data_IF_057631490229
#
_entry.id   IF_057631490229
#
_cell.length_a   1.000
_cell.length_b   1.000
_cell.length_c   1.000
_cell.angle_alpha   90.00
_cell.angle_beta   90.00
_cell.angle_gamma   90.00
#
_symmetry.space_group_name_H-M   'P 1'
#
loop_
_entity.id
_entity.type
_entity.pdbx_description
1 polymer ?
#
# COMPACT_ATOMS: atom_id res chain seq x y z
N UNK A 1 24.34 -40.92 -10.68
CA UNK A 1 22.96 -40.64 -10.93
C UNK A 1 22.77 -39.46 -10.26
N UNK A 2 21.82 -38.45 -10.87
CA UNK A 2 21.84 -37.22 -10.76
C UNK A 2 20.90 -36.41 -10.08
N UNK A 3 21.40 -36.43 -8.86
CA UNK A 3 20.42 -35.62 -7.83
C UNK A 3 20.65 -34.58 -7.83
N UNK A 4 20.33 -33.57 -9.07
CA UNK A 4 19.64 -31.70 -9.18
C UNK A 4 19.08 -31.27 -7.76
N UNK A 5 20.03 -30.79 -7.01
CA UNK A 5 19.33 -30.22 -5.89
C UNK A 5 18.74 -29.08 -6.20
N UNK A 6 17.57 -28.98 -6.15
CA UNK A 6 16.55 -27.91 -6.51
C UNK A 6 17.08 -26.26 -4.89
N UNK A 7 17.67 -25.36 -5.56
CA UNK A 7 17.80 -24.01 -4.79
C UNK A 7 16.56 -23.34 -4.72
N UNK A 8 15.23 -23.84 -3.98
CA UNK A 8 14.14 -22.95 -3.69
C UNK A 8 14.64 -21.39 -3.31
N UNK A 9 14.71 -20.41 -3.88
CA UNK A 9 15.18 -19.50 -3.67
C UNK A 9 13.56 -18.67 -3.62
N UNK A 10 13.69 -19.14 -2.44
CA UNK A 10 12.44 -17.97 -1.79
C UNK A 10 12.65 -16.37 -2.05
N UNK A 11 11.98 -16.00 -3.43
CA UNK A 11 11.46 -14.10 -3.62
C UNK A 11 11.19 -13.58 -2.02
N UNK A 12 11.68 -12.77 -1.46
CA UNK A 12 11.14 -12.09 -0.71
C UNK A 12 10.79 -10.75 -1.17
N UNK A 13 9.12 -11.06 -1.45
CA UNK A 13 8.56 -10.04 -2.32
C UNK A 13 7.94 -8.69 -0.82
N UNK A 14 8.74 -7.81 -0.93
CA UNK A 14 8.71 -6.73 0.12
C UNK A 14 7.43 -6.05 -0.74
N UNK A 15 6.32 -6.16 0.17
CA UNK A 15 5.17 -5.35 0.02
C UNK A 15 5.15 -3.90 0.76
N UNK A 16 6.11 -2.96 -0.35
CA UNK A 16 5.96 -2.10 0.03
C UNK A 16 4.63 -1.18 -0.26
N UNK A 17 4.03 -1.05 0.98
CA UNK A 17 2.50 -0.19 0.91
C UNK A 17 2.43 1.05 0.24
N UNK A 18 1.88 0.81 -1.24
CA UNK A 18 2.00 2.22 -1.94
C UNK A 18 1.35 3.00 -1.50
N UNK A 19 2.07 4.26 -1.09
CA UNK A 19 1.72 5.13 -0.90
C UNK A 19 0.40 5.59 -1.96
N UNK A 20 -0.46 6.26 -1.61
CA UNK A 20 -2.16 6.80 -1.78
C UNK A 20 -1.83 8.05 -2.86
N UNK A 21 -1.96 7.64 -4.35
CA UNK A 21 -1.78 9.34 -5.00
C UNK A 21 -2.47 10.27 -4.86
N UNK A 22 -2.05 11.62 -5.09
CA UNK A 22 -3.12 12.51 -5.52
C UNK A 22 -4.57 12.66 -5.57
N UNK A 23 -5.54 12.56 -4.60
CA UNK A 23 -7.06 12.28 -4.95
C UNK A 23 -7.60 10.94 -4.48
N UNK A 24 -6.32 10.05 -4.48
CA UNK A 24 -7.24 8.57 -3.99
C UNK A 24 -7.49 8.84 -2.35
N UNK A 25 -8.39 7.93 -2.29
CA UNK A 25 -8.67 7.66 -0.68
C UNK A 25 -7.60 6.92 0.07
N UNK A 26 -7.60 7.38 1.29
CA UNK A 26 -6.34 7.50 2.44
C UNK A 26 -7.04 7.21 4.06
N UNK A 27 -8.36 7.44 3.77
CA UNK A 27 -9.23 7.04 5.01
C UNK A 27 -10.09 7.15 5.07
N UNK A 28 -11.01 6.74 6.60
CA UNK A 28 -12.31 6.44 6.36
C UNK A 28 -12.92 5.33 7.42
N UNK A 29 -13.77 5.56 7.63
CA UNK A 29 -14.39 4.31 8.54
C UNK A 29 -14.44 2.79 7.58
N UNK A 30 -14.44 1.81 8.11
CA UNK A 30 -13.96 0.30 7.65
C UNK A 30 -13.02 0.68 5.83
N UNK A 31 -12.08 1.65 6.08
CA UNK A 31 -10.98 1.65 4.77
C UNK A 31 -9.68 0.59 5.62
N UNK A 32 -9.72 -0.17 4.91
CA UNK A 32 -8.69 -0.92 5.17
C UNK A 32 -7.38 -1.07 4.00
N UNK A 33 -7.54 -0.01 3.51
CA UNK A 33 -5.90 0.62 2.15
C UNK A 33 -5.10 1.36 2.82
N UNK A 34 -4.30 1.88 1.98
CA UNK A 34 -2.71 2.63 2.47
C UNK A 34 -3.54 3.78 2.78
N UNK A 35 -2.76 3.81 3.57
CA UNK A 35 -3.43 5.54 5.07
C UNK A 35 -2.32 6.53 4.41
N UNK A 36 -1.42 6.33 3.71
CA UNK A 36 -0.05 7.29 3.25
C UNK A 36 -0.66 7.88 2.47
N UNK A 37 -0.03 9.11 2.25
CA UNK A 37 0.03 9.99 1.20
C UNK A 37 1.46 9.99 0.24
N UNK A 38 1.10 10.24 -1.02
CA UNK A 38 2.31 10.33 -1.90
C UNK A 38 2.92 12.03 -1.22
N UNK A 39 4.60 11.80 -1.28
CA UNK A 39 5.21 13.13 -0.71
C UNK A 39 4.77 14.66 -1.55
N UNK A 40 4.15 15.22 -0.68
CA UNK A 40 3.18 16.89 -0.94
C UNK A 40 2.25 16.64 -0.73
N UNK A 41 1.34 15.54 -0.55
CA UNK A 41 0.18 15.46 -0.42
C UNK A 41 -0.16 14.59 1.06
N UNK A 42 -1.22 15.45 1.55
CA UNK A 42 -1.40 15.37 2.91
C UNK A 42 -3.40 14.52 2.66
N UNK A 43 -3.60 13.27 3.50
CA UNK A 43 -4.92 13.18 3.99
C UNK A 43 -5.64 13.68 4.51
N UNK A 44 -6.44 14.29 3.81
CA UNK A 44 -7.51 15.36 4.90
C UNK A 44 -8.97 14.58 5.16
N UNK A 45 -9.74 14.39 5.63
CA UNK A 45 -11.10 14.14 5.96
C UNK A 45 -12.21 15.31 4.99
N UNK A 46 -12.94 14.33 4.19
CA UNK A 46 -13.78 14.83 3.54
C UNK A 46 -15.17 14.18 4.47
N UNK A 47 -15.50 13.28 4.87
CA UNK A 47 -16.30 13.11 5.58
C UNK A 47 -16.18 11.51 6.26
N UNK A 48 -17.03 11.02 7.24
CA UNK A 48 -16.81 10.10 8.52
C UNK A 48 -16.25 8.75 7.63
N UNK A 49 -16.44 8.42 6.11
CA UNK A 49 -16.39 7.07 5.41
C UNK A 49 -15.32 7.52 3.66
N UNK A 50 -14.92 8.57 4.20
CA UNK A 50 -13.85 9.56 3.37
C UNK A 50 -12.65 10.28 3.65
N UNK A 51 -11.60 9.99 3.55
CA UNK A 51 -10.45 10.92 3.32
C UNK A 51 -9.61 11.11 1.91
N UNK A 52 -8.97 12.24 1.37
CA UNK A 52 -8.45 11.76 0.32
C UNK A 52 -7.28 12.87 0.66
N UNK A 53 -6.26 12.32 -0.43
CA UNK A 53 -4.90 12.61 -0.43
C UNK A 53 -5.25 14.36 -1.10
N UNK A 54 -4.67 15.33 -0.69
CA UNK A 54 -4.67 17.00 -1.24
C UNK A 54 -3.40 17.12 -1.31
#
# INVERSE_FOLDING_TARGET
MKFIAIFVAAALASTAAADVERGGQCGGINYSGPTQCVQGANCYKLSDFYSQCL
#
